data_IF_221744081487
#
_entry.id   IF_221744081487
#
_cell.length_a   1.000
_cell.length_b   1.000
_cell.length_c   1.000
_cell.angle_alpha   90.00
_cell.angle_beta   90.00
_cell.angle_gamma   90.00
#
_symmetry.space_group_name_H-M   'P 1'
#
loop_
_entity.id
_entity.type
_entity.pdbx_description
1 polymer ?
#
# COMPACT_ATOMS: atom_id res chain seq x y z
N UNK A 1 -27.88 11.20 -1.72
CA UNK A 1 -26.74 12.19 -1.21
C UNK A 1 -26.06 11.95 0.06
N UNK A 2 -26.71 10.88 0.75
CA UNK A 2 -26.09 10.71 2.14
C UNK A 2 -25.25 9.71 2.00
N UNK A 3 -24.81 9.03 1.04
CA UNK A 3 -23.46 8.40 1.03
C UNK A 3 -22.54 8.72 0.90
N UNK A 4 -22.86 9.47 -0.36
CA UNK A 4 -21.30 10.43 -0.44
C UNK A 4 -20.40 11.29 1.03
N UNK A 5 -21.54 11.90 1.29
CA UNK A 5 -21.18 12.32 2.72
C UNK A 5 -20.47 11.41 4.22
N UNK A 6 -21.44 10.38 3.73
CA UNK A 6 -20.57 9.16 4.59
C UNK A 6 -19.21 8.75 4.07
N UNK A 7 -19.03 8.42 2.63
CA UNK A 7 -17.56 8.17 2.17
C UNK A 7 -16.55 9.25 2.41
N UNK A 8 -17.28 10.69 2.16
CA UNK A 8 -16.45 11.84 2.46
C UNK A 8 -15.83 11.42 4.08
N UNK A 9 -16.71 11.52 5.06
CA UNK A 9 -16.24 11.38 6.51
C UNK A 9 -15.54 10.30 6.89
N UNK A 10 -15.17 8.83 6.04
CA UNK A 10 -14.61 7.85 6.21
C UNK A 10 -12.83 8.17 5.47
N UNK A 11 -13.03 8.61 4.32
CA UNK A 11 -12.27 9.31 3.64
C UNK A 11 -10.87 10.56 4.54
N UNK A 12 -12.05 11.53 5.17
CA UNK A 12 -11.19 12.42 5.98
C UNK A 12 -10.75 11.80 7.62
N UNK A 13 -11.48 11.04 7.93
CA UNK A 13 -11.02 10.31 9.31
C UNK A 13 -9.69 9.58 9.03
N UNK A 14 -9.47 8.65 7.90
CA UNK A 14 -8.77 7.81 7.58
C UNK A 14 -7.63 8.77 6.85
N UNK A 15 -7.62 10.03 6.88
CA UNK A 15 -6.53 10.70 5.86
C UNK A 15 -5.95 11.70 7.17
N UNK A 16 -6.54 11.98 8.07
CA UNK A 16 -6.22 12.71 9.65
C UNK A 16 -5.61 11.71 10.35
N UNK A 17 -6.29 10.69 10.11
CA UNK A 17 -5.43 9.51 11.08
C UNK A 17 -4.38 8.78 10.57
N UNK A 18 -4.03 8.94 9.25
CA UNK A 18 -2.59 8.98 9.00
C UNK A 18 -1.62 10.04 8.73
N UNK A 19 -2.14 11.22 8.68
CA UNK A 19 -1.07 12.51 9.03
C UNK A 19 -1.18 12.75 10.24
N UNK A 20 -1.73 11.90 11.66
CA UNK A 20 -1.30 12.32 12.67
C UNK A 20 0.30 12.14 13.37
N UNK A 21 0.90 11.73 12.79
CA UNK A 21 2.50 11.43 13.15
C UNK A 21 2.90 12.93 12.76
N UNK A 22 2.96 13.26 11.36
CA UNK A 22 3.57 14.81 10.79
C UNK A 22 3.08 15.72 11.49
N UNK A 23 1.38 15.65 11.85
CA UNK A 23 0.77 16.68 12.54
C UNK A 23 1.29 17.20 13.89
N UNK A 24 1.70 15.83 14.77
CA UNK A 24 2.24 16.44 16.46
C UNK A 24 3.86 16.78 16.05
N UNK A 25 4.49 16.02 15.09
CA UNK A 25 5.78 16.90 14.92
C UNK A 25 6.19 18.17 14.24
N UNK A 26 4.93 19.06 13.65
CA UNK A 26 5.13 20.08 13.16
C UNK A 26 4.09 21.00 14.05
N UNK A 27 3.51 20.45 15.00
CA UNK A 27 3.26 21.56 15.93
C UNK A 27 3.88 21.64 17.01
N UNK A 28 5.37 21.07 17.04
CA UNK A 28 6.24 21.11 18.09
C UNK A 28 7.71 21.58 17.92
N UNK A 29 7.90 22.43 16.81
CA UNK A 29 8.78 22.50 16.18
C UNK A 29 8.71 23.70 15.65
N UNK A 30 9.76 24.91 15.80
CA UNK A 30 10.35 26.12 14.57
C UNK A 30 11.85 25.80 14.74
N UNK A 31 12.35 24.14 13.72
CA UNK A 31 13.57 23.90 13.45
C UNK A 31 13.23 23.92 12.01
N UNK A 32 14.63 24.03 11.42
CA UNK A 32 15.12 24.42 10.17
C UNK A 32 14.98 23.19 9.14
N UNK A 33 14.09 23.39 8.37
CA UNK A 33 13.38 21.93 7.49
C UNK A 33 14.32 20.60 7.12
N UNK A 34 15.55 21.08 7.54
CA UNK A 34 16.86 20.13 6.98
C UNK A 34 17.09 19.04 8.25
N UNK A 35 16.73 19.76 9.68
CA UNK A 35 16.84 19.03 10.79
C UNK A 35 15.88 17.98 11.02
N UNK A 36 14.48 18.49 10.40
CA UNK A 36 13.26 17.58 10.28
C UNK A 36 13.10 16.51 9.44
N UNK A 37 13.42 16.31 8.68
CA UNK A 37 14.00 14.87 7.87
C UNK A 37 14.56 13.88 7.91
N UNK A 38 15.91 14.74 9.47
CA UNK A 38 16.82 13.58 10.02
C UNK A 38 16.07 13.12 11.09
N UNK A 39 14.73 13.65 11.75
CA UNK A 39 14.09 13.07 12.76
C UNK A 39 13.70 11.65 12.91
N UNK A 40 13.63 10.57 13.35
CA UNK A 40 13.38 9.23 13.51
C UNK A 40 11.79 8.93 13.22
N UNK A 41 11.12 9.81 13.48
CA UNK A 41 9.80 9.77 12.67
C UNK A 41 9.47 10.00 11.75
N UNK A 42 10.04 11.09 10.69
CA UNK A 42 9.77 11.76 9.72
C UNK A 42 10.57 10.36 8.60
N UNK A 43 11.27 10.19 9.10
CA UNK A 43 12.60 9.19 8.20
C UNK A 43 11.75 7.84 8.00
N UNK A 44 10.93 7.53 9.46
CA UNK A 44 10.52 6.20 9.38
C UNK A 44 9.15 6.19 8.50
N UNK A 45 8.26 7.24 8.24
CA UNK A 45 6.96 7.23 7.41
C UNK A 45 7.27 7.91 5.98
N UNK A 46 8.67 8.53 5.89
CA UNK A 46 9.06 8.46 4.11
C UNK A 46 9.92 6.89 3.94
N UNK A 47 10.56 6.20 5.01
CA UNK A 47 10.73 4.79 4.42
C UNK A 47 9.51 3.72 4.34
N UNK A 48 8.37 4.08 5.31
CA UNK A 48 7.58 3.45 5.20
C UNK A 48 6.77 3.65 4.16
N UNK A 49 6.37 4.91 3.23
CA UNK A 49 5.94 5.27 2.11
C UNK A 49 6.80 4.46 1.03
N UNK A 50 7.71 4.62 1.09
CA UNK A 50 8.58 4.58 0.05
C UNK A 50 8.70 2.56 -0.07
N UNK A 51 9.22 2.20 0.78
CA UNK A 51 8.84 0.63 1.05
C UNK A 51 7.33 0.17 0.64
N UNK A 52 6.08 0.51 1.39
CA UNK A 52 4.76 0.47 0.79
C UNK A 52 4.60 0.46 -1.03
N UNK A 53 5.08 1.84 -1.34
CA UNK A 53 5.27 2.00 -3.06
C UNK A 53 5.99 1.17 -3.73
N UNK A 54 6.74 0.38 -3.23
CA UNK A 54 7.66 -0.59 -4.27
C UNK A 54 7.11 -1.96 -3.89
N UNK A 55 6.58 -2.14 -2.88
CA UNK A 55 5.72 -3.35 -2.28
C UNK A 55 4.59 -3.64 -3.14
N UNK A 56 4.09 -2.29 -3.52
CA UNK A 56 2.96 -2.16 -4.56
C UNK A 56 3.33 -3.00 -6.23
N UNK A 57 4.48 -2.23 -6.44
CA UNK A 57 5.00 -2.46 -7.42
C UNK A 57 5.43 -3.82 -7.70
N UNK A 58 5.96 -4.13 -6.53
CA UNK A 58 6.68 -5.95 -6.87
C UNK A 58 5.53 -7.12 -6.63
N UNK A 59 4.18 -6.45 -6.45
CA UNK A 59 3.13 -7.49 -5.70
C UNK A 59 3.03 -8.35 -7.60
N UNK A 60 2.90 -7.68 -8.61
CA UNK A 60 2.29 -7.79 -9.94
C UNK A 60 3.51 -8.91 -10.27
N UNK A 61 4.82 -8.57 -10.52
CA UNK A 61 5.81 -9.61 -10.62
C UNK A 61 5.93 -10.99 -9.61
N UNK A 62 5.48 -10.56 -8.39
CA UNK A 62 5.77 -11.80 -7.46
C UNK A 62 4.30 -12.75 -7.58
N UNK A 63 3.05 -12.29 -7.73
CA UNK A 63 1.80 -13.43 -8.11
C UNK A 63 1.58 -13.56 -9.15
N UNK A 64 2.62 -12.91 -10.12
CA UNK A 64 2.75 -13.60 -11.31
C UNK A 64 3.44 -14.80 -11.45
N UNK A 65 4.59 -15.07 -10.87
CA UNK A 65 5.92 -16.00 -10.80
C UNK A 65 4.80 -17.36 -9.36
N UNK A 66 4.29 -16.84 -8.52
CA UNK A 66 3.60 -17.88 -7.67
C UNK A 66 2.63 -18.39 -8.46
N UNK A 67 1.86 -17.96 -9.51
CA UNK A 67 0.76 -18.02 -10.50
C UNK A 67 1.42 -19.51 -11.20
N UNK A 68 2.62 -18.97 -11.93
CA UNK A 68 3.26 -19.75 -13.49
C UNK A 68 3.82 -21.09 -12.29
N UNK A 69 4.31 -21.21 -11.09
CA UNK A 69 4.64 -22.07 -10.51
C UNK A 69 3.49 -22.83 -10.19
N UNK A 70 2.63 -22.28 -9.56
CA UNK A 70 1.07 -23.03 -9.31
C UNK A 70 0.63 -24.02 -10.49
N UNK A 71 0.59 -23.31 -11.92
CA UNK A 71 0.15 -23.99 -13.00
C UNK A 71 0.88 -24.98 -13.50
N UNK A 72 2.55 -24.69 -13.21
CA UNK A 72 3.55 -25.82 -13.64
C UNK A 72 2.70 -27.13 -12.91
N UNK A 73 2.77 -27.13 -11.76
CA UNK A 73 2.79 -27.93 -11.08
C UNK A 73 0.67 -28.73 -10.99
N UNK A 74 -0.24 -28.52 -12.01
CA UNK A 74 -1.59 -28.73 -12.80
C UNK A 74 -1.41 -29.70 -13.11
N UNK A 75 -1.13 -30.86 -13.54
CA UNK A 75 -1.47 -32.05 -14.83
C UNK A 75 -2.37 -31.74 -15.59
N UNK A 76 -2.24 -31.44 -17.26
CA UNK A 76 -2.99 -30.64 -18.33
C UNK A 76 -4.04 -31.71 -18.02
N UNK A 77 -5.66 -31.11 -17.19
CA UNK A 77 -6.86 -32.12 -17.44
C UNK A 77 -7.08 -31.96 -19.26
N UNK A 78 -6.60 -33.31 -19.81
CA UNK A 78 -6.62 -33.88 -21.19
C UNK A 78 -8.80 -33.06 -21.02
N UNK A 79 -8.90 -32.76 -22.02
CA UNK A 79 -10.74 -32.16 -22.60
C UNK A 79 -10.60 -33.89 -23.56
N UNK A 80 -11.41 -34.33 -22.94
CA UNK A 80 -11.97 -35.64 -23.62
C UNK A 80 -13.16 -35.12 -23.96
N UNK A 81 -13.23 -34.69 -25.59
CA UNK A 81 -14.02 -34.17 -26.10
C UNK A 81 -15.08 -35.83 -26.54
N UNK A 82 -16.13 -35.80 -26.24
CA UNK A 82 -16.68 -36.85 -26.64
C UNK A 82 -17.33 -36.49 -27.48
N UNK A 83 -17.02 -36.95 -29.42
CA UNK A 83 -17.35 -36.82 -30.30
C UNK A 83 -17.60 -38.79 -30.92
N UNK A 84 -18.47 -39.07 -30.67
CA UNK A 84 -18.61 -40.92 -30.81
C UNK A 84 -19.75 -41.14 -30.45
#
# INVERSE_FOLDING_TARGET
>A
RDHIASMVNTLVLVYAGAALPLLLLLTNRDLPFAYTISYELIAEEIVRILVTSIGLVAAVPVTTLLAAQAMGHRPARAETTPYG
#
